data_IF_977951711996
#
_entry.id   IF_977951711996
#
_cell.length_a   1.000
_cell.length_b   1.000
_cell.length_c   1.000
_cell.angle_alpha   90.00
_cell.angle_beta   90.00
_cell.angle_gamma   90.00
#
_symmetry.space_group_name_H-M   'P 1'
#
loop_
_entity.id
_entity.type
_entity.pdbx_description
1 polymer ?
#
# COMPACT_ATOMS: atom_id res chain seq x y z
N UNK A 1 -24.30 29.20 27.65
CA UNK A 1 -23.53 28.35 26.66
C UNK A 1 -23.44 29.72 25.27
N UNK A 2 -22.42 30.50 24.84
CA UNK A 2 -22.98 31.18 23.52
C UNK A 2 -22.40 30.19 22.39
N UNK A 3 -24.15 28.99 21.71
CA UNK A 3 -23.68 28.36 20.88
C UNK A 3 -23.51 29.40 19.54
N UNK A 4 -22.04 29.72 19.49
CA UNK A 4 -22.13 30.57 17.67
C UNK A 4 -22.17 28.92 16.67
N UNK A 5 -22.77 29.52 15.47
CA UNK A 5 -22.60 28.59 14.49
C UNK A 5 -21.25 28.47 13.69
N UNK A 6 -20.07 28.13 14.34
CA UNK A 6 -19.41 27.56 13.22
C UNK A 6 -19.44 27.47 12.33
N UNK A 7 -19.10 28.44 11.50
CA UNK A 7 -19.53 27.71 9.61
C UNK A 7 -18.69 26.77 9.70
N UNK A 8 -19.08 25.93 9.31
CA UNK A 8 -18.41 24.59 8.33
C UNK A 8 -16.83 24.97 7.73
N UNK A 9 -16.22 25.15 7.95
CA UNK A 9 -15.15 25.53 6.53
C UNK A 9 -15.06 25.33 5.05
N UNK A 10 -15.43 26.57 4.67
CA UNK A 10 -15.41 26.34 3.18
C UNK A 10 -14.99 25.50 2.25
N UNK A 11 -13.28 25.04 3.12
CA UNK A 11 -12.91 24.04 2.64
C UNK A 11 -13.70 22.69 2.56
N UNK A 12 -14.51 22.13 3.64
CA UNK A 12 -14.83 20.82 3.45
C UNK A 12 -16.01 20.91 2.93
N UNK A 13 -16.49 21.72 1.96
CA UNK A 13 -17.67 21.92 0.59
C UNK A 13 -17.51 20.94 -0.07
N UNK A 14 -17.87 19.99 -0.22
CA UNK A 14 -18.05 18.63 -1.21
C UNK A 14 -19.52 19.98 -2.21
N UNK A 15 -19.14 20.11 -3.66
CA UNK A 15 -20.15 20.59 -4.13
C UNK A 15 -21.05 19.09 -4.42
N UNK A 16 -22.43 19.30 -3.94
CA UNK A 16 -23.26 18.53 -4.53
C UNK A 16 -24.54 19.04 -5.60
N UNK A 17 -23.88 18.61 -6.96
CA UNK A 17 -24.36 19.25 -7.50
C UNK A 17 -26.01 18.89 -7.77
N UNK A 18 -26.82 17.91 -7.25
CA UNK A 18 -28.27 17.87 -7.35
C UNK A 18 -28.45 16.67 -6.02
N UNK A 19 -29.12 17.62 -5.47
CA UNK A 19 -29.75 16.92 -4.30
C UNK A 19 -28.55 16.69 -2.93
N UNK A 20 -28.41 15.42 -2.69
CA UNK A 20 -27.89 14.85 -1.74
C UNK A 20 -26.19 14.32 -2.59
N UNK A 21 -26.74 14.37 -4.03
CA UNK A 21 -25.39 13.43 -4.71
C UNK A 21 -24.34 14.21 -4.96
N UNK A 22 -23.33 13.69 -4.76
CA UNK A 22 -22.13 13.90 -5.43
C UNK A 22 -21.98 14.60 -7.20
N UNK A 23 -21.19 15.42 -7.48
CA UNK A 23 -20.47 15.08 -8.64
C UNK A 23 -19.61 13.97 -9.33
N UNK A 24 -19.32 13.16 -8.70
CA UNK A 24 -18.55 11.76 -8.78
C UNK A 24 -19.90 11.14 -8.82
N UNK A 25 -20.86 10.64 -8.45
CA UNK A 25 -21.69 9.84 -7.88
C UNK A 25 -22.89 9.48 -9.50
N UNK A 26 -22.55 10.81 -9.67
CA UNK A 26 -23.32 11.40 -10.69
C UNK A 26 -22.45 10.21 -11.96
N UNK A 27 -21.15 11.06 -12.30
CA UNK A 27 -20.30 10.23 -13.38
C UNK A 27 -19.78 8.87 -13.20
N UNK A 28 -20.27 7.91 -11.57
CA UNK A 28 -20.53 6.59 -11.61
C UNK A 28 -21.71 6.22 -12.01
N UNK A 29 -22.82 6.66 -12.15
CA UNK A 29 -24.09 6.23 -12.28
C UNK A 29 -24.25 6.18 -13.87
N UNK A 30 -23.68 6.92 -14.62
CA UNK A 30 -23.58 7.68 -15.72
C UNK A 30 -22.95 6.32 -16.71
N UNK A 31 -21.83 6.43 -16.06
CA UNK A 31 -21.01 5.33 -16.55
C UNK A 31 -21.47 3.70 -16.60
N UNK A 32 -21.73 3.90 -15.25
CA UNK A 32 -22.54 1.79 -15.25
C UNK A 32 -23.92 1.61 -15.94
N UNK A 33 -24.27 2.67 -15.97
CA UNK A 33 -25.80 2.77 -16.99
C UNK A 33 -25.11 2.76 -18.38
N UNK A 34 -24.45 3.00 -18.94
CA UNK A 34 -23.67 3.19 -20.11
C UNK A 34 -23.10 1.83 -20.18
N UNK A 35 -22.38 1.05 -19.54
CA UNK A 35 -21.71 -0.14 -19.51
C UNK A 35 -22.96 -1.54 -19.33
N UNK A 36 -23.96 -0.90 -18.48
CA UNK A 36 -25.04 -2.05 -19.00
C UNK A 36 -25.79 -2.25 -20.41
N UNK A 37 -26.56 -1.09 -20.60
CA UNK A 37 -26.46 -1.28 -21.99
C UNK A 37 -25.84 -1.86 -22.75
N UNK A 38 -24.33 -1.07 -23.07
CA UNK A 38 -23.76 -1.75 -23.53
C UNK A 38 -23.54 -3.33 -23.72
N UNK A 39 -23.77 -3.97 -22.75
CA UNK A 39 -23.06 -5.32 -22.24
C UNK A 39 -24.73 -6.04 -22.72
N UNK A 40 -25.79 -5.89 -22.54
CA UNK A 40 -26.93 -6.10 -22.90
C UNK A 40 -26.90 -5.87 -24.42
N UNK A 41 -26.62 -4.72 -25.12
CA UNK A 41 -26.59 -4.58 -26.30
C UNK A 41 -25.81 -5.71 -26.96
N UNK A 42 -24.59 -5.94 -26.47
CA UNK A 42 -23.81 -7.40 -27.06
C UNK A 42 -24.46 -8.67 -26.81
N UNK A 43 -24.91 -8.44 -25.75
CA UNK A 43 -25.26 -10.29 -25.67
C UNK A 43 -26.29 -10.36 -26.96
N UNK A 44 -27.00 -9.46 -27.06
CA UNK A 44 -28.38 -9.65 -27.68
C UNK A 44 -28.23 -9.39 -29.00
N UNK A 45 -27.02 -8.89 -29.87
CA UNK A 45 -26.84 -8.75 -31.35
C UNK A 45 -25.31 -10.17 -31.63
N UNK A 46 -24.23 -10.25 -30.41
CA UNK A 46 -23.49 -11.25 -31.05
C UNK A 46 -23.29 -12.47 -30.07
N UNK A 47 -24.10 -12.21 -29.34
CA UNK A 47 -24.56 -13.84 -28.42
C UNK A 47 -25.93 -14.25 -28.78
N UNK A 48 -26.73 -13.26 -29.54
CA UNK A 48 -28.07 -14.21 -29.46
C UNK A 48 -28.54 -14.78 -28.31
N UNK A 49 -28.36 -14.19 -26.88
CA UNK A 49 -28.50 -14.50 -25.78
C UNK A 49 -29.46 -13.26 -25.48
N UNK A 50 -30.70 -13.86 -24.47
CA UNK A 50 -31.49 -12.72 -24.10
C UNK A 50 -31.04 -12.26 -22.81
N UNK A 51 -30.84 -10.99 -22.28
CA UNK A 51 -29.91 -10.13 -21.51
C UNK A 51 -30.59 -10.17 -20.31
N UNK A 52 -32.23 -10.90 -20.08
CA UNK A 52 -33.16 -11.02 -19.47
C UNK A 52 -32.61 -12.20 -18.50
N UNK A 53 -32.88 -13.24 -19.04
CA UNK A 53 -32.33 -14.55 -18.42
C UNK A 53 -30.69 -14.66 -17.51
N UNK A 54 -29.99 -13.43 -18.04
CA UNK A 54 -28.48 -13.73 -17.46
C UNK A 54 -28.33 -12.10 -17.22
N UNK A 55 -29.27 -11.32 -16.12
CA UNK A 55 -28.52 -9.96 -15.90
C UNK A 55 -27.53 -10.25 -14.75
N UNK A 56 -27.43 -11.31 -14.18
CA UNK A 56 -25.57 -11.22 -13.60
C UNK A 56 -24.94 -11.06 -14.29
N UNK A 57 -24.38 -11.07 -15.44
CA UNK A 57 -23.79 -10.30 -16.78
C UNK A 57 -23.73 -9.27 -16.30
N UNK A 58 -24.37 -8.48 -16.70
CA UNK A 58 -24.86 -6.71 -16.46
C UNK A 58 -24.84 -6.62 -15.22
N UNK A 59 -25.21 -6.67 -13.85
CA UNK A 59 -24.45 -7.24 -12.66
C UNK A 59 -22.53 -7.01 -12.33
N UNK A 60 -22.37 -7.83 -12.69
CA UNK A 60 -20.82 -8.25 -12.84
C UNK A 60 -20.15 -7.09 -13.36
N UNK A 61 -20.34 -6.39 -14.58
CA UNK A 61 -19.82 -5.85 -14.41
C UNK A 61 -20.14 -4.23 -14.73
N UNK A 62 -21.23 -3.65 -14.19
CA UNK A 62 -21.80 -2.74 -13.90
C UNK A 62 -21.52 -2.24 -12.44
N UNK A 63 -21.61 -3.27 -11.25
CA UNK A 63 -21.80 -3.03 -10.06
C UNK A 63 -20.67 -2.51 -9.48
N UNK A 64 -19.40 -3.06 -9.55
CA UNK A 64 -17.97 -2.39 -9.22
C UNK A 64 -17.89 -0.67 -9.89
N UNK A 65 -18.33 -0.41 -11.06
CA UNK A 65 -18.30 0.80 -11.55
C UNK A 65 -19.23 1.77 -10.75
N UNK A 66 -20.67 1.02 -10.18
CA UNK A 66 -21.66 2.11 -9.10
C UNK A 66 -20.67 2.02 -7.52
N UNK A 67 -20.05 1.17 -7.03
CA UNK A 67 -19.19 1.12 -6.09
C UNK A 67 -18.42 1.72 -6.21
N UNK A 68 -17.73 2.28 -6.62
CA UNK A 68 -16.76 3.20 -7.13
C UNK A 68 -17.00 4.69 -6.78
N UNK A 69 -18.44 4.88 -7.06
CA UNK A 69 -19.05 6.49 -7.47
C UNK A 69 -19.15 6.86 -5.55
N UNK A 70 -19.76 5.38 -4.67
CA UNK A 70 -20.25 5.66 -3.61
C UNK A 70 -19.12 5.15 -2.37
N UNK A 71 -17.85 4.59 -2.84
CA UNK A 71 -16.47 4.08 -1.59
C UNK A 71 -15.64 5.58 -1.50
N UNK A 72 -15.95 5.68 -0.67
CA UNK A 72 -14.88 6.52 0.24
C UNK A 72 -13.69 5.88 1.48
N UNK A 73 -12.98 5.39 0.97
CA UNK A 73 -12.02 4.67 1.81
C UNK A 73 -11.51 6.15 2.73
N UNK A 74 -11.54 6.32 4.42
CA UNK A 74 -10.17 6.79 4.96
C UNK A 74 -11.45 8.55 4.68
N UNK A 75 -12.61 8.87 3.84
CA UNK A 75 -12.98 9.63 3.60
C UNK A 75 -12.19 10.74 2.78
N UNK A 76 -11.30 9.66 2.06
CA UNK A 76 -10.80 10.56 0.49
C UNK A 76 -11.85 9.57 -0.57
N UNK A 77 -11.81 10.67 -1.52
CA UNK A 77 -12.00 10.18 -3.04
C UNK A 77 -11.58 9.02 -3.34
N UNK A 78 -12.12 8.35 -3.93
CA UNK A 78 -11.69 6.96 -4.27
C UNK A 78 -10.09 7.01 -5.04
N UNK A 79 -10.58 8.16 -6.22
CA UNK A 79 -9.42 8.27 -7.35
C UNK A 79 -8.02 8.83 -6.77
N UNK A 80 -8.56 9.59 -5.47
CA UNK A 80 -7.08 10.03 -4.73
C UNK A 80 -6.81 8.79 -4.05
N UNK A 81 -7.47 7.95 -3.53
CA UNK A 81 -7.28 6.70 -2.87
C UNK A 81 -6.02 5.87 -3.46
N UNK A 82 -7.00 5.58 -4.77
CA UNK A 82 -6.30 4.51 -5.61
C UNK A 82 -5.42 4.67 -6.07
N UNK A 83 -4.52 6.27 -6.47
CA UNK A 83 -3.28 6.99 -6.83
C UNK A 83 -2.70 6.57 -5.75
N UNK A 84 -2.76 7.26 -4.30
CA UNK A 84 -1.67 7.18 -3.21
C UNK A 84 -1.68 5.47 -3.64
N UNK A 85 -2.80 4.85 -3.09
CA UNK A 85 -2.35 3.03 -3.03
C UNK A 85 -1.74 2.50 -4.11
N UNK A 86 -1.68 2.99 -5.52
CA UNK A 86 -1.03 2.58 -6.59
C UNK A 86 0.26 2.86 -6.13
N UNK A 87 0.33 4.41 -5.81
CA UNK A 87 2.16 4.89 -5.35
C UNK A 87 2.82 4.05 -4.69
N UNK A 88 1.76 3.84 -3.28
CA UNK A 88 2.34 2.86 -2.58
C UNK A 88 2.93 1.19 -2.96
N UNK A 89 1.77 0.94 -3.46
CA UNK A 89 2.84 -0.90 -4.09
C UNK A 89 3.61 -0.67 -5.26
N UNK A 90 4.13 0.70 -5.87
CA UNK A 90 5.02 0.83 -7.02
C UNK A 90 6.06 1.44 -6.11
N UNK A 91 6.29 2.46 -5.16
CA UNK A 91 7.23 2.36 -4.32
C UNK A 91 7.64 1.91 -2.99
N UNK A 92 9.28 1.50 -3.02
CA UNK A 92 9.92 1.27 -1.78
C UNK A 92 9.54 2.25 -0.54
N UNK A 93 8.44 2.01 0.01
CA UNK A 93 8.05 2.94 1.28
C UNK A 93 8.73 3.11 2.30
N UNK A 94 10.29 2.53 2.47
CA UNK A 94 11.06 2.88 3.01
C UNK A 94 11.06 4.46 3.51
N UNK A 95 10.26 4.68 4.40
CA UNK A 95 10.64 5.85 5.54
C UNK A 95 11.84 6.11 5.99
N UNK A 96 12.72 7.11 5.31
CA UNK A 96 14.15 6.73 5.35
C UNK A 96 14.29 7.91 6.49
N UNK A 97 13.40 7.63 7.87
CA UNK A 97 13.40 8.60 9.07
C UNK A 97 14.42 7.92 10.32
N UNK A 98 15.26 8.54 9.93
CA UNK A 98 16.21 8.51 11.25
C UNK A 98 15.96 9.82 12.15
N UNK A 99 15.44 8.90 13.23
CA UNK A 99 14.99 9.86 14.48
C UNK A 99 16.13 10.79 14.90
N UNK A 100 15.71 11.97 15.16
CA UNK A 100 16.78 13.04 15.86
C UNK A 100 17.70 12.35 16.74
N UNK A 101 17.67 11.46 17.85
CA UNK A 101 17.99 11.33 18.32
C UNK A 101 19.05 10.16 17.95
N UNK A 102 19.03 9.84 17.08
CA UNK A 102 20.21 8.89 16.52
C UNK A 102 21.04 9.97 15.55
N UNK A 103 20.60 11.12 14.85
CA UNK A 103 20.85 12.27 14.67
C UNK A 103 22.05 12.77 15.08
N UNK A 104 21.79 13.54 16.54
CA UNK A 104 22.28 13.92 17.60
C UNK A 104 23.45 13.18 17.85
N UNK A 105 23.16 11.86 18.18
CA UNK A 105 24.34 10.87 18.81
C UNK A 105 24.31 10.60 20.06
N UNK A 106 22.80 11.31 20.12
CA UNK A 106 22.38 10.72 21.83
C UNK A 106 22.38 8.89 22.11
N UNK A 107 22.04 8.70 21.04
CA UNK A 107 21.75 6.86 20.89
C UNK A 107 22.39 6.33 19.25
N UNK A 108 22.69 5.00 20.00
CA UNK A 108 23.89 4.43 18.66
C UNK A 108 22.84 4.10 17.98
N UNK A 109 23.04 3.77 16.61
CA UNK A 109 22.45 3.16 15.66
C UNK A 109 22.54 1.86 16.12
N UNK A 110 21.27 1.36 15.34
CA UNK A 110 21.35 -0.70 15.51
C UNK A 110 22.51 -1.41 14.87
N UNK A 111 22.71 -0.55 13.99
CA UNK A 111 24.12 -0.88 12.43
C UNK A 111 25.53 -0.59 13.91
N UNK A 112 25.56 0.42 14.36
CA UNK A 112 27.06 0.62 15.42
C UNK A 112 26.46 -0.41 16.64
N UNK A 113 25.73 -0.88 16.79
CA UNK A 113 25.27 -1.99 18.61
C UNK A 113 26.01 -3.41 17.39
N UNK A 114 25.40 -3.69 16.40
CA UNK A 114 25.57 -4.63 15.47
C UNK A 114 27.25 -5.11 15.42
N UNK A 115 27.69 -3.69 14.97
CA UNK A 115 29.24 -3.74 14.70
C UNK A 115 30.01 -4.09 15.92
N UNK A 116 29.69 -3.17 17.07
CA UNK A 116 31.00 -3.02 18.37
C UNK A 116 30.39 -4.97 18.61
N UNK A 117 29.37 -5.49 18.57
CA UNK A 117 29.20 -7.15 19.39
C UNK A 117 29.74 -7.87 18.25
N UNK A 118 30.00 -7.39 17.18
CA UNK A 118 30.77 -8.81 15.89
C UNK A 118 32.19 -7.96 15.99
N UNK A 119 32.71 -7.18 16.38
CA UNK A 119 34.29 -6.53 16.60
C UNK A 119 34.78 -7.27 18.36
N UNK A 120 33.84 -7.57 19.11
CA UNK A 120 34.02 -8.14 20.73
C UNK A 120 34.64 -10.01 20.07
N UNK A 121 33.30 -10.47 19.29
CA UNK A 121 33.69 -11.87 19.35
C UNK A 121 34.39 -12.70 19.06
N UNK A 122 35.38 -12.50 18.02
CA UNK A 122 36.82 -13.14 16.94
C UNK A 122 37.93 -11.61 17.50
N UNK A 123 38.94 -12.60 17.60
CA UNK A 123 40.27 -12.26 18.13
C UNK A 123 40.63 -11.67 16.88
N UNK A 124 41.67 -10.76 16.88
CA UNK A 124 42.38 -10.23 15.48
C UNK A 124 43.04 -11.53 14.44
N UNK A 125 43.33 -12.35 15.19
CA UNK A 125 43.83 -13.88 14.70
C UNK A 125 43.16 -14.85 13.93
N UNK A 126 42.21 -14.98 14.66
CA UNK A 126 40.94 -15.75 14.22
C UNK A 126 40.27 -15.05 13.00
N UNK A 127 40.03 -13.67 12.96
CA UNK A 127 39.76 -13.07 11.83
C UNK A 127 40.41 -13.35 10.25
N UNK A 128 41.84 -13.24 10.52
CA UNK A 128 42.35 -13.74 9.46
C UNK A 128 42.63 -14.91 8.76
N UNK A 129 42.45 -15.93 9.46
CA UNK A 129 42.42 -17.67 8.98
C UNK A 129 40.57 -17.53 8.58
N UNK A 130 39.88 -17.22 8.98
CA UNK A 130 38.50 -17.26 8.25
C UNK A 130 38.01 -16.81 7.32
N UNK A 131 38.87 -15.41 6.77
CA UNK A 131 38.70 -14.74 5.68
C UNK A 131 39.38 -15.38 4.78
N UNK A 132 40.77 -16.49 5.15
CA UNK A 132 41.30 -17.27 4.26
C UNK A 132 40.66 -18.16 4.07
N UNK A 133 39.98 -18.44 4.86
CA UNK A 133 38.99 -20.14 4.59
C UNK A 133 37.90 -20.14 4.26
N UNK A 134 36.90 -18.78 3.88
CA UNK A 134 35.66 -18.51 3.79
C UNK A 134 34.77 -18.97 4.62
N UNK A 135 35.41 -18.93 6.20
CA UNK A 135 34.39 -19.04 6.97
C UNK A 135 34.11 -20.49 7.18
N UNK A 136 35.37 -21.19 6.61
CA UNK A 136 35.54 -22.76 7.07
C UNK A 136 36.11 -23.08 8.57
N UNK A 137 35.17 -23.40 9.44
CA UNK A 137 36.05 -24.02 10.89
C UNK A 137 36.25 -25.52 10.44
N UNK A 138 37.76 -25.77 11.03
CA UNK A 138 37.52 -27.44 10.99
C UNK A 138 38.41 -27.52 12.76
N UNK A 139 37.99 -29.19 13.06
CA UNK A 139 38.24 -29.40 14.34
C UNK A 139 39.66 -30.52 13.57
N UNK A 140 40.93 -30.17 14.62
CA UNK A 140 42.28 -30.33 14.22
C UNK A 140 42.15 -31.74 15.53
N UNK A 141 42.43 -32.67 15.58
CA UNK A 141 42.50 -33.65 16.33
C UNK A 141 43.99 -33.48 17.43
N UNK A 142 45.05 -32.97 16.40
CA UNK A 142 46.39 -32.83 17.24
C UNK A 142 46.64 -31.74 18.02
N UNK A 143 45.54 -30.34 17.82
CA UNK A 143 45.64 -29.32 18.68
C UNK A 143 44.42 -29.66 20.02
N UNK A 144 43.68 -30.75 19.75
CA UNK A 144 42.32 -30.66 20.63
C UNK A 144 41.31 -29.69 20.81
N UNK A 145 41.19 -29.09 19.83
CA UNK A 145 40.32 -28.01 19.45
C UNK A 145 39.71 -27.45 18.63
N UNK A 146 38.73 -27.03 18.23
CA UNK A 146 38.62 -26.72 17.12
C UNK A 146 39.24 -25.49 16.42
N UNK A 147 39.69 -25.45 15.55
CA UNK A 147 40.57 -24.71 14.85
C UNK A 147 39.63 -23.56 14.01
N UNK A 148 39.64 -22.75 14.52
CA UNK A 148 38.82 -21.40 13.53
C UNK A 148 39.42 -20.89 12.29
#
# INVERSE_FOLDING_TARGET
>A
MLSVAIHKDIAEYQPKVIGKLTGRTLISITVALGLSISVAVYMNLVLKIDPTDHLEFIYAVSLPCWCCGFWKPHGLPFEQFALLWLQHQLSDNRLFYKPSMFKSGFVKTPDEITQSRKGKLYDNSTRKFLDGTNGLEAYSPRAGRVIY
#
